data_IF_532594571757
#
_entry.id   IF_532594571757
#
_cell.length_a   1.000
_cell.length_b   1.000
_cell.length_c   1.000
_cell.angle_alpha   90.00
_cell.angle_beta   90.00
_cell.angle_gamma   90.00
#
_symmetry.space_group_name_H-M   'P 1'
#
loop_
_entity.id
_entity.type
_entity.pdbx_description
1 polymer ?
#
# COMPACT_ATOMS: atom_id res chain seq x y z
N UNK A 1 1.80 11.04 7.18
CA UNK A 1 0.20 9.96 6.27
C UNK A 1 0.04 9.13 7.58
N UNK A 2 -1.13 8.96 8.06
CA UNK A 2 -2.02 7.71 8.61
C UNK A 2 -2.24 6.91 7.58
N UNK A 3 -1.86 5.64 8.10
CA UNK A 3 -1.73 3.94 7.66
C UNK A 3 -3.37 3.69 7.06
N UNK A 4 -4.26 4.51 7.89
CA UNK A 4 -5.58 4.28 7.13
C UNK A 4 -5.62 5.05 5.53
N UNK A 5 -4.90 6.09 5.53
CA UNK A 5 -5.22 7.08 4.28
C UNK A 5 -4.49 6.36 3.02
N UNK A 6 -2.92 5.70 3.80
CA UNK A 6 -2.24 4.94 2.48
C UNK A 6 -3.30 4.05 2.08
N UNK A 7 -3.67 3.11 2.71
CA UNK A 7 -4.25 1.54 2.56
C UNK A 7 -5.54 1.84 1.81
N UNK A 8 -6.37 3.25 1.80
CA UNK A 8 -7.48 3.80 0.97
C UNK A 8 -7.33 3.91 -0.43
N UNK A 9 -6.03 4.65 -0.49
CA UNK A 9 -5.50 5.36 -1.51
C UNK A 9 -5.05 4.12 -2.22
N UNK A 10 -4.69 2.99 -1.81
CA UNK A 10 -4.32 1.86 -2.54
C UNK A 10 -5.59 0.92 -3.33
N UNK A 11 -6.68 0.85 -2.20
CA UNK A 11 -7.39 0.55 -2.18
C UNK A 11 -8.52 0.96 -3.65
N UNK A 12 -8.34 2.32 -3.62
CA UNK A 12 -9.06 3.04 -4.49
C UNK A 12 -8.34 3.32 -5.70
N UNK A 13 -6.94 2.77 -6.11
CA UNK A 13 -6.43 2.32 -7.41
C UNK A 13 -6.68 1.06 -7.80
N UNK A 14 -7.04 0.17 -7.27
CA UNK A 14 -8.07 -0.80 -7.21
C UNK A 14 -6.67 -2.01 -7.22
N UNK A 15 -5.72 -1.51 -5.92
CA UNK A 15 -5.09 -3.03 -4.95
C UNK A 15 -5.70 -3.26 -4.38
N UNK A 16 -5.74 -5.31 -4.16
CA UNK A 16 -6.36 -5.95 -3.64
C UNK A 16 -5.22 -7.23 -2.57
N UNK A 17 -5.98 -6.51 -1.05
CA UNK A 17 -5.30 -7.33 -0.15
C UNK A 17 -5.78 -8.95 -0.48
N UNK A 18 -4.08 -8.90 -0.39
CA UNK A 18 -4.45 -10.65 -0.99
C UNK A 18 -3.80 -11.80 0.42
N UNK A 19 -2.92 -10.67 1.10
CA UNK A 19 -2.72 -11.64 2.48
C UNK A 19 -2.35 -10.83 3.37
N UNK A 20 -2.57 -10.85 4.59
CA UNK A 20 -2.07 -9.99 5.93
C UNK A 20 -1.70 -11.27 6.79
N UNK A 21 -0.61 -10.71 7.44
CA UNK A 21 0.73 -11.86 8.15
C UNK A 21 1.63 -10.96 8.45
N UNK A 22 2.71 -10.96 8.66
CA UNK A 22 3.56 -10.27 9.25
C UNK A 22 3.88 -8.73 8.42
N UNK A 23 3.11 -8.95 7.26
CA UNK A 23 3.17 -7.87 5.99
C UNK A 23 1.84 -7.98 5.34
N UNK A 24 1.59 -6.42 5.10
CA UNK A 24 0.30 -6.73 3.58
C UNK A 24 0.92 -6.75 2.52
N UNK A 25 0.30 -8.31 1.95
CA UNK A 25 0.67 -8.55 0.58
C UNK A 25 -0.51 -7.65 -0.66
N UNK A 26 -0.70 -6.92 -1.06
CA UNK A 26 -1.10 -6.28 -2.28
C UNK A 26 -1.00 -6.50 -3.80
N UNK A 27 -1.87 -7.26 -4.67
CA UNK A 27 -1.94 -7.37 -5.44
C UNK A 27 -3.13 -6.68 -6.38
N UNK A 28 -2.17 -6.23 -7.94
CA UNK A 28 -3.50 -5.49 -8.63
C UNK A 28 -3.59 -6.01 -9.91
N UNK A 29 -4.88 -5.69 -10.73
CA UNK A 29 -6.01 -6.91 -11.57
C UNK A 29 -4.81 -6.50 -13.31
N UNK A 30 -4.45 -5.04 -13.22
CA UNK A 30 -3.98 -4.49 -14.49
C UNK A 30 -2.42 -3.89 -14.00
N UNK A 31 -2.29 -3.68 -12.60
CA UNK A 31 -0.56 -3.56 -12.79
C UNK A 31 0.24 -4.56 -12.13
N UNK A 32 1.00 -5.16 -13.54
CA UNK A 32 1.78 -6.83 -12.95
C UNK A 32 2.68 -6.23 -12.07
N UNK A 33 2.38 -6.15 -10.38
CA UNK A 33 3.00 -6.12 -9.74
C UNK A 33 2.50 -6.55 -7.85
N UNK A 34 3.61 -6.62 -7.39
CA UNK A 34 3.00 -6.74 -5.44
C UNK A 34 3.65 -5.70 -4.90
N UNK A 35 2.71 -5.19 -3.97
CA UNK A 35 2.99 -4.65 -2.70
C UNK A 35 3.18 -5.30 -1.53
N UNK A 36 4.37 -4.78 -0.93
CA UNK A 36 4.74 -5.75 0.26
C UNK A 36 4.20 -4.40 1.15
N UNK A 37 3.51 -4.13 2.39
CA UNK A 37 3.67 -3.09 3.30
C UNK A 37 3.51 -3.60 4.67
N UNK A 38 4.76 -2.90 5.40
CA UNK A 38 4.87 -3.39 7.10
C UNK A 38 3.42 -3.37 7.50
N UNK A 39 3.13 -4.14 8.44
CA UNK A 39 1.85 -3.41 8.97
C UNK A 39 2.42 -2.36 10.11
N UNK A 40 1.52 -1.27 10.55
CA UNK A 40 1.31 -0.21 10.82
C UNK A 40 0.35 -0.12 11.54
N UNK A 41 0.41 0.84 12.78
CA UNK A 41 -0.66 1.33 13.10
C UNK A 41 -0.43 2.77 13.17
N UNK A 42 -1.21 3.33 12.74
CA UNK A 42 -1.09 5.64 13.44
C UNK A 42 -0.30 5.69 12.00
N UNK A 43 0.65 6.76 12.05
CA UNK A 43 1.24 7.34 11.38
C UNK A 43 2.09 6.34 10.53
N UNK A 44 2.53 6.98 9.01
CA UNK A 44 3.77 6.17 8.47
C UNK A 44 4.62 7.19 8.12
N UNK A 45 5.68 7.42 8.39
CA UNK A 45 7.22 8.43 7.98
C UNK A 45 6.26 8.68 6.50
N UNK A 46 6.25 10.29 6.05
CA UNK A 46 6.24 10.54 4.38
C UNK A 46 7.26 10.17 3.36
N UNK A 47 8.11 9.45 3.86
CA UNK A 47 8.91 9.25 2.87
C UNK A 47 9.21 7.76 2.56
N UNK A 48 8.50 6.79 3.50
CA UNK A 48 7.82 5.84 3.45
C UNK A 48 6.49 5.52 3.02
N UNK A 49 5.35 6.11 2.99
CA UNK A 49 4.36 6.45 2.37
C UNK A 49 4.49 6.87 1.19
N UNK A 50 5.19 7.65 0.72
CA UNK A 50 5.58 8.47 -0.49
C UNK A 50 6.03 7.45 -1.52
N UNK A 51 7.22 6.52 -1.03
CA UNK A 51 8.05 5.56 -1.76
C UNK A 51 6.99 4.20 -2.16
N UNK A 52 5.72 3.97 -1.02
CA UNK A 52 5.04 2.89 -1.37
C UNK A 52 3.80 3.36 -2.09
N UNK A 53 3.47 4.58 -2.34
CA UNK A 53 2.71 5.67 -3.51
C UNK A 53 3.08 5.43 -4.66
N UNK A 54 4.46 5.65 -4.83
CA UNK A 54 5.47 5.09 -5.72
C UNK A 54 5.25 4.36 -6.62
N UNK A 55 5.67 3.14 -5.90
CA UNK A 55 5.51 1.58 -6.52
C UNK A 55 4.34 1.46 -6.72
N UNK A 56 3.30 1.64 -5.94
CA UNK A 56 1.96 1.38 -6.75
C UNK A 56 1.58 1.78 -7.85
N UNK A 57 2.21 3.00 -8.44
CA UNK A 57 1.62 3.87 -9.53
C UNK A 57 1.09 5.02 -9.25
N UNK A 58 0.72 5.50 -8.13
CA UNK A 58 -0.41 6.42 -7.70
C UNK A 58 0.43 7.70 -7.97
N UNK A 59 1.58 7.88 -7.31
CA UNK A 59 2.29 9.07 -7.36
C UNK A 59 3.40 9.27 -8.44
#
# INVERSE_FOLDING_TARGET
MKYKELVKKLDEDGWILVRSNKHRIYRHPVKKKQLTIPLHSGEIPTGTAARILKDAGIL
#
